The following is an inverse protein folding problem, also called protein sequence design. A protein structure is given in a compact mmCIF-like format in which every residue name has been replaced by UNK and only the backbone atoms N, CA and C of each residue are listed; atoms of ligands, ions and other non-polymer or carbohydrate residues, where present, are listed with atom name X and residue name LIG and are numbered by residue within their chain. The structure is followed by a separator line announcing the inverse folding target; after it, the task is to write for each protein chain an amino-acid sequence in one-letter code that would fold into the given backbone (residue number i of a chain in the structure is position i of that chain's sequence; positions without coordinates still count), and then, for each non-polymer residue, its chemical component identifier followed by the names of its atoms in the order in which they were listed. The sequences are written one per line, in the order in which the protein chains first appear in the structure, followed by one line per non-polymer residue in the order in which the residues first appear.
data_IF_876135039444
#
_entry.id   IF_876135039444
#
_cell.length_a   1.000
_cell.length_b   1.000
_cell.length_c   1.000
_cell.angle_alpha   90.00
_cell.angle_beta   90.00
_cell.angle_gamma   90.00
#
_symmetry.space_group_name_H-M   'P 1'
#
loop_
_entity.id
_entity.type
_entity.pdbx_description
1 polymer ?
#
# COMPACT_ATOMS: atom_id res chain seq x y z
N UNK A 1 -12.84 12.87 0.25
CA UNK A 1 -13.24 12.82 -1.60
C UNK A 1 -12.07 11.33 -1.66
N UNK A 2 -12.69 10.59 -2.51
CA UNK A 2 -11.38 9.78 -3.29
C UNK A 2 -11.02 10.11 -4.56
N UNK A 3 -9.63 10.05 -4.95
CA UNK A 3 -9.51 10.59 -5.67
C UNK A 3 -9.68 9.01 -7.13
N UNK A 4 -9.68 9.93 -8.25
CA UNK A 4 -10.28 8.26 -9.79
C UNK A 4 -9.18 7.49 -9.80
N UNK A 5 -9.28 5.77 -10.02
CA UNK A 5 -8.71 5.00 -10.28
C UNK A 5 -7.52 5.12 -11.43
N UNK A 6 -8.14 5.23 -12.25
CA UNK A 6 -6.98 5.87 -13.39
C UNK A 6 -6.22 7.17 -12.76
N UNK A 7 -6.12 7.76 -12.16
CA UNK A 7 -5.19 9.09 -12.11
C UNK A 7 -4.21 8.47 -11.22
N UNK A 8 -5.01 7.84 -10.19
CA UNK A 8 -3.84 6.55 -9.25
C UNK A 8 -3.11 6.03 -9.99
N UNK A 9 -3.54 5.20 -10.82
CA UNK A 9 -2.58 4.41 -11.65
C UNK A 9 -1.73 4.42 -12.61
N UNK A 10 -2.08 5.75 -13.25
CA UNK A 10 -1.11 6.95 -13.89
C UNK A 10 -0.03 7.30 -12.78
N UNK A 11 -0.42 8.09 -11.35
CA UNK A 11 0.75 8.62 -10.45
C UNK A 11 1.49 7.59 -9.92
N UNK A 12 1.27 5.59 -10.14
CA UNK A 12 2.11 4.74 -9.63
C UNK A 12 2.75 4.55 -10.94
N UNK A 13 1.94 4.59 -12.22
CA UNK A 13 3.11 4.15 -13.35
C UNK A 13 2.63 2.39 -13.31
N UNK A 14 1.64 2.35 -13.13
CA UNK A 14 1.73 0.49 -13.18
C UNK A 14 -0.20 0.37 -13.56
N UNK A 15 0.24 -1.08 -13.75
CA UNK A 15 -1.39 -1.55 -14.03
C UNK A 15 -1.75 -1.96 -12.99
N UNK A 16 -3.40 -2.48 -13.08
CA UNK A 16 -3.91 -2.95 -12.35
C UNK A 16 -3.27 -3.95 -12.48
N UNK A 17 -3.50 -5.14 -13.09
CA UNK A 17 -2.75 -6.45 -13.21
C UNK A 17 -1.16 -6.78 -12.58
N UNK A 18 -0.12 -5.55 -12.58
CA UNK A 18 0.83 -5.28 -12.67
C UNK A 18 0.51 -5.67 -11.06
N UNK A 19 -0.30 -4.36 -10.23
CA UNK A 19 -0.35 -4.44 -9.06
C UNK A 19 -0.68 -5.72 -8.45
N UNK A 20 -1.91 -6.53 -8.69
CA UNK A 20 -2.38 -7.57 -8.64
C UNK A 20 -1.48 -8.80 -8.18
N UNK A 21 -0.57 -9.23 -9.38
CA UNK A 21 0.15 -10.11 -9.31
C UNK A 21 1.59 -10.01 -8.48
N UNK A 22 1.88 -8.69 -8.06
CA UNK A 22 2.94 -8.32 -7.09
C UNK A 22 2.16 -8.76 -5.44
N UNK A 23 1.31 -8.01 -5.44
CA UNK A 23 0.44 -8.17 -4.21
C UNK A 23 0.22 -10.15 -3.59
N UNK A 24 -0.02 -10.82 -5.28
CA UNK A 24 -0.01 -12.40 -5.19
C UNK A 24 1.14 -13.24 -4.62
N UNK A 25 2.17 -12.09 -5.24
CA UNK A 25 3.11 -12.92 -5.22
C UNK A 25 3.78 -12.68 -3.99
N UNK A 26 3.33 -11.67 -3.07
CA UNK A 26 3.88 -11.15 -1.70
C UNK A 26 2.87 -11.52 -0.83
N UNK A 27 1.96 -12.18 -1.09
CA UNK A 27 0.80 -12.61 0.13
C UNK A 27 0.18 -11.48 0.32
N UNK A 28 0.26 -10.47 0.18
CA UNK A 28 -0.42 -8.94 0.38
C UNK A 28 -1.91 -9.35 0.44
N UNK A 29 -2.51 -9.36 1.59
CA UNK A 29 -4.02 -9.33 1.37
C UNK A 29 -4.91 -7.71 1.02
N UNK A 30 -4.04 -6.39 1.42
CA UNK A 30 -4.62 -5.87 1.38
C UNK A 30 -3.61 -4.66 0.83
N UNK A 31 -3.80 -3.62 -0.16
CA UNK A 31 -2.49 -2.10 0.16
C UNK A 31 -3.91 -1.25 -0.33
N UNK A 32 -3.14 -0.39 0.54
CA UNK A 32 -3.94 0.93 0.51
C UNK A 32 -2.89 2.09 -0.01
N UNK A 33 -3.04 3.26 -0.17
CA UNK A 33 -2.69 4.61 -0.72
C UNK A 33 -2.98 5.39 0.46
N UNK A 34 -2.34 6.70 0.89
CA UNK A 34 -3.10 7.31 1.51
C UNK A 34 -1.25 8.78 1.38
N UNK A 35 -1.43 10.11 1.98
CA UNK A 35 -0.71 10.60 1.38
C UNK A 35 -0.86 11.57 0.38
N UNK A 36 0.32 12.31 -0.07
CA UNK A 36 0.04 13.15 -1.13
C UNK A 36 -0.13 12.84 -2.41
N UNK A 37 -0.03 11.50 -2.89
CA UNK A 37 -0.58 10.57 -4.16
C UNK A 37 -1.77 10.49 -3.99
N UNK A 38 -2.81 10.97 -3.08
CA UNK A 38 -4.67 10.76 -2.97
C UNK A 38 -4.55 12.42 -3.16
N UNK A 39 -3.61 13.56 -3.51
CA UNK A 39 -4.38 14.78 -3.15
C UNK A 39 -3.67 15.58 -4.49
N UNK A 40 -3.61 16.40 -4.64
CA UNK A 40 -3.46 17.67 -5.59
C UNK A 40 -2.41 17.60 -5.64
N UNK A 41 -1.38 18.27 -4.26
CA UNK A 41 -0.18 18.54 -3.86
C UNK A 41 0.70 17.55 -4.52
N UNK A 42 0.40 16.06 -5.08
CA UNK A 42 1.42 15.16 -5.46
C UNK A 42 2.22 15.89 -6.45
N UNK A 43 3.47 15.67 -6.43
CA UNK A 43 4.73 16.41 -7.36
C UNK A 43 5.30 15.00 -8.08
N UNK A 44 6.68 15.15 -9.17
CA UNK A 44 6.91 14.47 -9.09
C UNK A 44 8.44 13.87 -8.49
N UNK A 45 8.38 14.49 -7.40
CA UNK A 45 9.74 14.15 -6.53
C UNK A 45 8.72 13.80 -4.91
N UNK A 46 7.55 13.74 -5.39
CA UNK A 46 6.80 13.35 -4.09
C UNK A 46 6.81 11.61 -3.65
N UNK A 47 7.09 11.18 -2.79
CA UNK A 47 7.16 9.94 -2.05
C UNK A 47 5.51 9.34 -2.16
N UNK A 48 5.59 8.27 -2.39
CA UNK A 48 4.11 7.36 -2.28
C UNK A 48 4.33 6.62 -1.01
N UNK A 49 3.04 7.10 -0.50
CA UNK A 49 3.08 6.15 1.38
C UNK A 49 1.53 4.94 1.13
N UNK A 50 2.24 4.21 1.21
CA UNK A 50 1.29 3.02 1.18
C UNK A 50 0.97 2.26 2.68
N UNK A 51 -0.23 2.05 3.06
CA UNK A 51 0.05 0.53 4.13
C UNK A 51 -0.47 -0.76 3.30
N UNK A 52 0.46 -1.35 4.08
CA UNK A 52 -0.08 -3.21 4.15
C UNK A 52 -0.66 -3.87 4.58
N UNK A 53 -1.04 -4.87 4.44
CA UNK A 53 -1.67 -5.63 5.50
C UNK A 53 -1.37 -7.30 4.51
N UNK A 54 -0.25 -8.07 5.24
CA UNK A 54 0.06 -9.10 4.94
C UNK A 54 -0.37 -10.33 5.55
N UNK A 55 -0.96 -11.37 4.38
CA UNK A 55 -1.19 -12.94 5.20
C UNK A 55 -0.25 -13.44 5.75
N UNK A 56 -0.21 -13.40 7.38
CA UNK A 56 1.12 -14.26 7.91
C UNK A 56 0.59 -15.36 8.47
N UNK A 57 -0.44 -16.13 7.78
CA UNK A 57 -0.36 -17.36 7.77
C UNK A 57 0.26 -17.92 6.43
N UNK A 58 0.09 -17.00 5.83
CA UNK A 58 0.71 -18.09 4.58
C UNK A 58 2.74 -17.59 4.74
N UNK A 59 2.82 -16.62 5.41
CA UNK A 59 4.40 -15.78 5.22
C UNK A 59 4.63 -15.57 6.70
N UNK A 60 4.34 -17.02 7.52
CA UNK A 60 4.53 -16.69 9.04
C UNK A 60 6.21 -16.05 9.58
N UNK A 61 7.28 -16.03 8.87
CA UNK A 61 8.44 -15.77 8.88
C UNK A 61 8.85 -14.38 8.08
N UNK A 62 8.09 -13.69 7.82
CA UNK A 62 8.42 -12.41 7.35
C UNK A 62 8.68 -11.49 8.31
N UNK A 63 10.00 -10.52 8.13
CA UNK A 63 10.77 -10.24 8.75
C UNK A 63 11.03 -8.92 8.05
N UNK A 64 11.44 -7.63 8.94
CA UNK A 64 11.95 -5.95 8.74
C UNK A 64 12.71 -6.34 7.04
N UNK A 65 13.34 -6.94 7.21
CA UNK A 65 14.15 -6.74 5.76
C UNK A 65 13.44 -7.44 4.97
N UNK A 66 12.58 -8.64 4.78
CA UNK A 66 11.49 -8.74 3.93
C UNK A 66 10.59 -7.99 3.18
N UNK A 67 10.32 -6.95 4.22
CA UNK A 67 9.52 -5.59 4.33
C UNK A 67 10.45 -4.66 3.25
N UNK A 68 11.74 -4.23 3.87
CA UNK A 68 12.34 -3.35 3.09
C UNK A 68 12.81 -3.77 1.52
N UNK A 69 12.88 -5.18 1.35
CA UNK A 69 13.21 -5.63 0.03
C UNK A 69 12.15 -5.70 -0.97
N UNK A 70 10.66 -5.75 -0.32
CA UNK A 70 9.20 -5.46 -0.67
C UNK A 70 8.97 -4.26 -1.74
N UNK A 71 9.43 -3.31 -0.27
CA UNK A 71 9.34 -1.76 -0.71
C UNK A 71 10.30 -1.39 -1.44
N UNK A 72 11.57 -1.79 -1.81
CA UNK A 72 12.31 -1.46 -3.05
C UNK A 72 11.81 -1.76 -4.04
N UNK A 73 11.39 -3.27 -4.50
CA UNK A 73 10.80 -3.50 -5.71
C UNK A 73 9.53 -2.82 -6.03
N UNK A 74 8.71 -2.21 -5.43
CA UNK A 74 7.82 -1.33 -5.23
C UNK A 74 8.34 -0.22 -6.20
N UNK A 75 9.62 0.32 -5.52
CA UNK A 75 10.20 1.43 -5.68
C UNK A 75 10.65 1.41 -7.13
N UNK A 76 11.24 0.17 -7.77
CA UNK A 76 11.32 -0.19 -8.90
C UNK A 76 10.34 -0.24 -10.12
N UNK A 77 9.29 -1.06 -9.61
CA UNK A 77 8.10 -0.30 -10.65
C UNK A 77 7.32 0.77 -10.66
N UNK A 78 7.41 1.46 -9.72
CA UNK A 78 6.49 2.68 -9.95
C UNK A 78 7.76 4.01 -10.71
N UNK A 79 9.09 3.68 -10.19
CA UNK A 79 9.84 4.92 -10.52
C UNK A 79 10.00 5.69 -9.34
N UNK A 80 9.76 5.65 -8.64
CA UNK A 80 10.01 6.84 -7.20
C UNK A 80 9.68 6.19 -6.30
N UNK A 81 10.17 7.02 -4.59
CA UNK A 81 10.31 6.37 -3.46
C UNK A 81 9.22 5.73 -3.05
N UNK A 82 9.18 4.89 -2.17
CA UNK A 82 7.92 3.99 -1.80
C UNK A 82 8.14 4.11 -0.18
N UNK A 83 6.82 4.16 0.67
CA UNK A 83 7.01 4.42 2.34
C UNK A 83 6.45 3.27 2.26
N UNK A 84 6.26 2.32 2.78
CA UNK A 84 5.78 1.03 3.09
C UNK A 84 5.32 0.40 3.97
N UNK A 85 4.37 0.79 4.90
CA UNK A 85 3.94 0.70 6.46
C UNK A 85 3.25 -0.43 6.56
N UNK A 86 3.27 -1.15 7.44
CA UNK A 86 1.99 -2.07 8.04
C UNK A 86 1.37 -1.63 8.63
N UNK A 87 -0.26 -1.71 8.27
CA UNK A 87 -1.22 -0.98 8.47
C UNK A 87 -1.55 -1.22 10.07
N UNK A 88 -0.76 -2.21 10.30
CA UNK A 88 -1.12 -2.85 12.09
C UNK A 88 -0.26 -2.29 12.86
N UNK A 89 0.94 -1.78 12.18
CA UNK A 89 2.15 -0.87 13.17
C UNK A 89 0.99 0.55 13.30
N UNK A 90 -0.01 1.23 12.75
CA UNK A 90 -0.57 2.49 12.65
C UNK A 90 -1.30 2.03 13.37
N UNK A 91 -1.86 1.01 13.68
CA UNK A 91 -3.75 0.63 14.26
C UNK A 91 -2.94 0.63 15.99
N UNK A 92 -1.87 0.44 16.16
CA UNK A 92 -1.01 -0.28 17.40
C UNK A 92 -0.40 1.62 17.64
N UNK A 93 -0.08 2.18 16.85
CA UNK A 93 0.53 3.69 16.90
C UNK A 93 -0.44 4.46 18.22
N UNK A 94 0.49 4.64 19.30
CA UNK A 94 -0.08 6.16 20.50
C UNK A 94 -0.57 7.25 19.74
N UNK A 95 -0.02 7.22 18.51
CA UNK A 95 -0.21 8.88 17.96
C UNK A 95 -1.27 8.67 17.59
N UNK A 96 -2.52 8.58 18.23
CA UNK A 96 -3.86 8.76 17.46
C UNK A 96 -4.50 9.86 16.53
N UNK A 97 -3.80 10.68 16.69
CA UNK A 97 -4.38 12.31 15.37
C UNK A 97 -3.49 11.61 13.96
N UNK A 98 -2.53 10.85 14.33
CA UNK A 98 -1.45 10.35 12.86
C UNK A 98 -1.85 9.40 12.50
N UNK A 99 -2.70 8.06 13.52
CA UNK A 99 -3.40 6.89 13.24
C UNK A 99 -5.20 6.99 12.72
N UNK A 100 -5.70 8.21 13.36
CA UNK A 100 -7.12 8.49 12.58
C UNK A 100 -6.87 9.17 11.32
N UNK A 101 -5.92 10.12 10.91
CA UNK A 101 -6.02 10.74 9.67
C UNK A 101 -5.55 10.21 8.64
N UNK A 102 -4.54 9.26 8.76
CA UNK A 102 -4.24 7.80 7.92
C UNK A 102 -5.40 6.85 7.58
N UNK A 103 -5.79 6.60 8.60
CA UNK A 103 -7.00 5.19 8.61
C UNK A 103 -8.30 5.51 7.75
N UNK A 104 -8.07 6.81 7.75
CA UNK A 104 -9.82 7.96 7.96
C UNK A 104 -9.40 8.50 6.12
N UNK A 105 -8.60 8.66 5.63
CA UNK A 105 -8.03 9.11 4.23
C UNK A 105 -7.45 7.85 3.16
N UNK A 106 -6.95 6.96 4.04
CA UNK A 106 -6.54 5.86 3.06
C UNK A 106 -7.65 5.30 2.22
N UNK A 107 -7.19 4.92 1.11
CA UNK A 107 -7.60 4.51 -0.42
C UNK A 107 -6.83 3.05 -0.63
N UNK A 108 -8.08 2.09 -0.52
CA UNK A 108 -7.51 0.77 -0.67
C UNK A 108 -7.28 0.91 -2.61
N UNK A 109 -6.39 0.07 -3.05
CA UNK A 109 -6.07 0.01 -4.26
C UNK A 109 -6.03 -1.70 -4.46
N UNK A 110 -5.63 -2.57 -3.46
CA UNK A 110 -5.50 -3.94 -3.75
C UNK A 110 -6.15 -4.56 -2.50
N UNK A 111 -7.03 -5.52 -2.55
CA UNK A 111 -7.46 -6.40 -1.58
C UNK A 111 -7.92 -8.08 -2.42
N UNK A 112 -7.39 -8.56 -1.75
CA UNK A 112 -7.74 -10.06 -1.87
C UNK A 112 -8.85 -11.03 -1.35
N UNK A 113 -9.97 -11.33 -1.81
CA UNK A 113 -10.90 -11.43 -1.90
C UNK A 113 -10.69 -12.77 -0.87
N UNK A 114 -10.89 -12.47 0.36
CA UNK A 114 -11.59 -13.77 0.79
C UNK A 114 -12.19 -14.67 0.17
N UNK A 115 -11.64 -16.33 0.08
CA UNK A 115 -12.68 -17.30 -0.21
C UNK A 115 -13.52 -17.72 0.72
N UNK A 116 -14.83 -16.65 0.23
CA UNK A 116 -15.85 -16.87 0.67
C UNK A 116 -16.61 -18.08 0.12
N UNK A 117 -17.24 -18.87 0.83
CA UNK A 117 -18.01 -19.60 0.96
C UNK A 117 -19.57 -19.63 0.44
N UNK A 118 -19.82 -17.96 1.13
CA UNK A 118 -20.80 -17.82 1.14
C UNK A 118 -21.84 -17.69 -0.17
#
# INVERSE_FOLDING_TARGET
MMIDQLKIYQRLNLTPEQLAAFCKQHHILELSLFGSVLRDDFKADSDIDMLVVFDHGANPHLSLMDLVGIEYQLEDMVGRSVDLIEKRSIMDSSNWIRRNTILNTAQVIYAARPVLSA
#
